data_IF_357153254090
#
_entry.id   IF_357153254090
#
_cell.length_a   1.000
_cell.length_b   1.000
_cell.length_c   1.000
_cell.angle_alpha   90.00
_cell.angle_beta   90.00
_cell.angle_gamma   90.00
#
_symmetry.space_group_name_H-M   'P 1'
#
loop_
_entity.id
_entity.type
_entity.pdbx_description
1 polymer ?
#
# COMPACT_ATOMS: atom_id res chain seq x y z
N UNK A 1 8.54 3.93 10.98
CA UNK A 1 6.67 4.58 10.36
C UNK A 1 6.14 4.96 11.31
N UNK A 2 5.66 6.33 10.99
CA UNK A 2 4.14 7.22 12.30
C UNK A 2 3.60 7.13 11.55
N UNK A 3 2.28 6.80 11.89
CA UNK A 3 0.63 6.90 11.38
C UNK A 3 0.29 8.61 12.29
N UNK A 4 -0.13 9.28 10.77
CA UNK A 4 -1.07 10.28 10.82
C UNK A 4 -2.32 10.16 10.70
N UNK A 5 -3.21 11.23 11.16
CA UNK A 5 -4.21 10.88 11.00
C UNK A 5 -4.83 12.14 10.29
N UNK A 6 -6.46 12.12 9.87
CA UNK A 6 -6.94 12.93 8.98
C UNK A 6 -6.46 12.98 7.22
N UNK A 7 -7.62 13.33 6.41
CA UNK A 7 -7.32 13.66 4.68
C UNK A 7 -6.31 14.47 4.16
N UNK A 8 -6.25 15.59 5.48
CA UNK A 8 -5.51 16.57 4.35
C UNK A 8 -3.89 16.44 4.07
N UNK A 9 -3.70 15.80 3.29
CA UNK A 9 -1.99 15.44 3.42
C UNK A 9 -2.12 15.25 1.85
N UNK A 10 -1.15 16.25 1.58
CA UNK A 10 -0.12 16.35 0.13
C UNK A 10 0.06 15.11 -0.20
N UNK A 11 1.14 13.93 0.36
CA UNK A 11 1.43 12.94 -0.20
C UNK A 11 1.11 12.00 0.95
N UNK A 12 0.64 10.07 0.65
CA UNK A 12 0.32 9.35 0.97
C UNK A 12 1.44 8.61 2.44
N UNK A 13 2.72 9.42 1.92
CA UNK A 13 3.97 8.92 2.84
C UNK A 13 5.22 10.66 2.68
N UNK A 14 5.64 10.31 3.96
CA UNK A 14 6.70 11.77 3.56
C UNK A 14 7.31 10.98 4.64
N UNK A 15 8.79 11.90 3.89
CA UNK A 15 10.21 11.61 4.65
C UNK A 15 11.28 10.73 3.89
N UNK A 16 12.17 10.38 4.02
CA UNK A 16 12.20 9.97 5.08
C UNK A 16 13.00 11.42 5.98
N UNK A 17 12.71 11.26 7.38
CA UNK A 17 13.33 12.21 8.41
C UNK A 17 14.18 11.27 9.51
N UNK A 18 15.50 11.98 9.59
CA UNK A 18 16.26 11.27 10.51
C UNK A 18 15.93 11.87 12.22
N UNK A 19 15.91 10.84 12.72
CA UNK A 19 15.68 11.10 14.35
C UNK A 19 16.30 10.03 14.86
N UNK A 20 16.63 10.60 16.36
CA UNK A 20 17.50 10.12 17.38
C UNK A 20 17.15 8.95 17.84
N UNK A 21 17.96 7.75 18.16
CA UNK A 21 17.49 6.38 18.29
C UNK A 21 18.31 5.90 19.58
N UNK A 22 18.05 5.43 20.35
CA UNK A 22 18.10 4.77 21.39
C UNK A 22 18.40 3.42 21.37
N UNK A 23 19.67 2.68 21.17
CA UNK A 23 20.03 1.56 20.64
C UNK A 23 20.90 1.20 21.86
N UNK A 24 20.51 -0.06 22.86
CA UNK A 24 21.55 -0.49 24.00
C UNK A 24 21.75 0.57 25.09
N UNK A 25 21.15 1.38 25.23
CA UNK A 25 20.90 2.44 26.13
C UNK A 25 21.62 3.63 25.94
N UNK A 26 22.34 3.46 24.52
CA UNK A 26 23.22 4.54 23.71
C UNK A 26 22.31 5.34 22.65
N UNK A 27 22.31 6.82 22.90
CA UNK A 27 21.83 7.65 21.91
C UNK A 27 22.29 7.86 20.87
N UNK A 28 21.83 7.66 19.58
CA UNK A 28 22.71 7.98 18.54
C UNK A 28 21.88 8.55 17.22
N UNK A 29 22.82 9.43 17.51
CA UNK A 29 22.53 10.85 16.42
C UNK A 29 21.92 10.41 15.07
N UNK A 30 20.45 10.77 14.68
CA UNK A 30 20.07 10.25 13.47
C UNK A 30 19.84 8.61 13.22
N UNK A 31 20.71 8.51 14.56
CA UNK A 31 20.09 6.45 14.04
C UNK A 31 19.11 5.96 13.33
N UNK A 32 17.59 6.32 13.40
CA UNK A 32 16.49 5.83 12.48
C UNK A 32 15.93 7.18 11.48
N UNK A 33 15.55 6.37 10.37
CA UNK A 33 14.89 6.79 9.60
C UNK A 33 13.10 7.02 9.51
N UNK A 34 12.98 8.19 10.26
CA UNK A 34 11.16 8.15 10.30
C UNK A 34 10.24 8.50 9.11
N UNK A 35 9.21 7.60 8.42
CA UNK A 35 8.29 8.07 7.83
C UNK A 35 6.71 8.51 8.26
N UNK A 36 6.67 9.24 7.91
CA UNK A 36 4.95 9.40 7.91
C UNK A 36 3.99 8.73 7.18
N UNK A 37 3.18 8.27 7.50
CA UNK A 37 2.00 7.92 7.15
C UNK A 37 0.38 8.18 7.00
N UNK A 38 0.12 8.92 5.53
CA UNK A 38 -1.28 9.45 5.99
C UNK A 38 -2.59 8.06 5.62
N UNK A 39 -2.57 7.44 6.75
CA UNK A 39 -3.44 6.42 7.29
C UNK A 39 -4.66 5.97 6.58
N UNK A 40 -5.42 7.22 6.89
CA UNK A 40 -6.56 7.73 6.06
C UNK A 40 -6.55 7.41 4.45
N UNK A 41 -5.46 7.75 3.87
CA UNK A 41 -5.75 7.19 2.56
C UNK A 41 -5.43 6.33 2.19
N UNK A 42 -4.64 5.07 3.14
CA UNK A 42 -4.73 3.57 3.03
C UNK A 42 -5.77 2.96 3.21
N UNK A 43 -6.31 3.46 4.63
CA UNK A 43 -7.37 2.99 4.76
C UNK A 43 -8.64 2.96 3.91
N UNK A 44 -8.91 4.31 3.01
CA UNK A 44 -10.01 4.30 1.85
C UNK A 44 -9.73 3.65 0.57
N UNK A 45 -8.04 3.38 0.71
CA UNK A 45 -7.44 2.20 -0.97
C UNK A 45 -7.77 0.92 0.20
N UNK A 46 -7.45 0.40 0.81
CA UNK A 46 -8.22 -0.67 1.28
C UNK A 46 -9.33 -0.85 1.35
N UNK A 47 -10.64 -0.51 1.99
CA UNK A 47 -11.92 -0.27 1.75
C UNK A 47 -12.34 -0.35 0.33
N UNK A 48 -12.10 0.28 -0.44
CA UNK A 48 -11.99 0.33 -1.98
C UNK A 48 -11.76 -1.16 -2.68
N UNK A 49 -10.50 -1.93 -2.00
CA UNK A 49 -9.92 -3.18 -2.34
C UNK A 49 -11.32 -3.89 -2.08
N UNK A 50 -11.58 -4.30 -0.73
CA UNK A 50 -12.33 -4.99 0.01
C UNK A 50 -13.77 -4.87 -0.81
N UNK A 51 -14.30 -3.98 -1.46
CA UNK A 51 -15.95 -4.00 -2.40
C UNK A 51 -15.34 -4.13 -3.38
N UNK A 52 -13.84 -4.81 -4.00
CA UNK A 52 -14.15 -5.84 -5.74
C UNK A 52 -14.75 -6.85 -5.51
N UNK A 53 -15.39 -7.18 -6.41
CA UNK A 53 -16.89 -8.18 -6.55
C UNK A 53 -15.77 -9.12 -6.55
N UNK A 54 -16.35 -10.34 -6.68
CA UNK A 54 -15.59 -11.74 -7.07
C UNK A 54 -16.20 -11.88 -7.96
N UNK A 55 -15.70 -12.28 -9.33
CA UNK A 55 -15.89 -12.73 -10.76
C UNK A 55 -17.17 -14.50 -10.31
N UNK A 56 -18.19 -14.20 -10.93
CA UNK A 56 -19.38 -14.96 -10.58
C UNK A 56 -18.88 -16.30 -11.40
N UNK A 57 -17.97 -16.86 -12.56
CA UNK A 57 -17.13 -17.94 -12.87
C UNK A 57 -16.05 -18.20 -12.14
N UNK A 58 -16.08 -19.62 -11.44
CA UNK A 58 -15.17 -20.38 -10.89
C UNK A 58 -13.58 -19.64 -11.31
N UNK A 59 -13.91 -20.10 -12.74
CA UNK A 59 -12.02 -19.73 -13.80
C UNK A 59 -11.67 -18.45 -13.95
N UNK A 60 -12.57 -17.59 -14.01
CA UNK A 60 -12.58 -16.21 -14.51
C UNK A 60 -11.34 -15.56 -13.57
N UNK A 61 -10.27 -14.79 -13.84
CA UNK A 61 -9.17 -14.21 -13.37
C UNK A 61 -9.37 -13.32 -12.36
N UNK A 62 -9.36 -13.55 -11.19
CA UNK A 62 -9.21 -12.32 -9.98
C UNK A 62 -9.07 -11.01 -10.43
N UNK A 63 -9.82 -9.75 -10.32
CA UNK A 63 -9.78 -8.38 -10.37
C UNK A 63 -8.35 -8.05 -10.02
N UNK A 64 -8.04 -7.02 -10.61
CA UNK A 64 -6.74 -6.75 -10.06
C UNK A 64 -7.06 -5.82 -8.73
N UNK A 65 -6.30 -5.90 -7.76
CA UNK A 65 -6.66 -5.33 -6.17
C UNK A 65 -7.45 -6.06 -5.78
N UNK A 66 -7.76 -7.27 -5.67
CA UNK A 66 -8.24 -8.57 -4.92
C UNK A 66 -7.23 -8.76 -3.78
N UNK A 67 -7.67 -8.80 -2.62
CA UNK A 67 -7.10 -9.07 -1.42
C UNK A 67 -7.62 -10.69 -1.46
N UNK A 68 -6.08 -11.02 -0.82
CA UNK A 68 -6.25 -12.79 -0.77
C UNK A 68 -5.54 -12.85 0.08
N UNK A 69 -6.30 -13.47 0.81
CA UNK A 69 -6.38 -13.85 2.40
C UNK A 69 -5.85 -14.95 2.61
N UNK A 70 -4.88 -15.40 3.34
CA UNK A 70 -4.50 -16.64 4.27
C UNK A 70 -5.37 -17.75 4.39
N UNK A 71 -5.19 -19.01 4.62
CA UNK A 71 -6.46 -19.92 5.18
C UNK A 71 -6.62 -20.07 6.62
N UNK A 72 -5.62 -19.28 7.82
CA UNK A 72 -5.82 -19.05 9.16
C UNK A 72 -6.33 -17.94 9.45
N UNK A 73 -6.58 -17.04 8.18
CA UNK A 73 -7.41 -15.96 8.83
C UNK A 73 -9.67 -16.04 8.86
N UNK A 74 -9.26 -15.82 10.16
CA UNK A 74 -10.52 -16.28 10.71
C UNK A 74 -11.72 -14.97 11.26
N UNK A 75 -12.62 -15.67 11.34
CA UNK A 75 -14.17 -14.38 11.59
C UNK A 75 -13.48 -13.17 12.85
N UNK A 76 -12.76 -13.56 13.36
CA UNK A 76 -12.26 -12.67 14.58
C UNK A 76 -11.42 -11.72 13.74
N UNK A 77 -10.23 -12.34 13.17
CA UNK A 77 -9.04 -11.33 12.11
C UNK A 77 -10.01 -10.50 11.00
N UNK A 78 -11.14 -11.20 10.59
CA UNK A 78 -11.82 -10.52 9.31
C UNK A 78 -12.32 -9.46 10.11
N UNK A 79 -13.03 -9.29 11.60
CA UNK A 79 -13.89 -8.20 11.90
C UNK A 79 -12.99 -6.87 12.26
N UNK A 80 -11.15 -7.72 12.82
CA UNK A 80 -10.50 -6.58 12.80
C UNK A 80 -9.65 -5.72 11.38
N UNK A 81 -9.85 -6.63 10.47
CA UNK A 81 -9.64 -6.05 9.17
C UNK A 81 -10.64 -4.71 8.73
N UNK A 82 -11.78 -4.92 9.22
CA UNK A 82 -12.62 -4.03 8.83
C UNK A 82 -12.98 -3.63 10.31
N UNK A 83 -12.27 -2.83 11.21
CA UNK A 83 -12.81 -2.65 12.48
C UNK A 83 -13.16 -1.17 12.27
N UNK A 84 -12.88 -0.48 12.04
CA UNK A 84 -13.09 1.22 11.62
C UNK A 84 -14.04 1.07 10.60
N UNK A 85 -14.80 2.80 10.55
CA UNK A 85 -15.55 2.69 9.61
C UNK A 85 -15.27 4.24 9.43
N UNK A 86 -15.49 5.09 7.84
CA UNK A 86 -15.65 6.16 7.55
C UNK A 86 -17.39 7.11 7.79
N UNK A 87 -17.38 7.83 8.55
CA UNK A 87 -18.27 8.49 9.33
C UNK A 87 -17.98 9.76 8.73
N UNK A 88 -19.38 10.41 8.42
CA UNK A 88 -19.52 11.87 8.71
C UNK A 88 -20.15 12.54 9.55
N UNK A 89 -19.25 13.35 9.88
CA UNK A 89 -19.54 14.01 11.51
C UNK A 89 -19.57 15.64 10.85
N UNK A 90 -21.00 16.04 11.74
CA UNK A 90 -21.18 17.47 11.52
C UNK A 90 -21.12 18.18 12.58
N UNK A 91 -20.50 19.36 12.53
CA UNK A 91 -20.51 20.17 13.58
C UNK A 91 -21.38 20.90 13.65
N UNK A 92 -21.44 21.54 15.23
CA UNK A 92 -22.17 22.66 15.77
C UNK A 92 -22.64 24.09 14.64
N UNK A 93 -21.95 23.90 13.77
CA UNK A 93 -21.76 24.82 12.44
C UNK A 93 -22.13 24.32 11.74
N UNK A 94 -22.69 22.90 11.41
CA UNK A 94 -23.41 22.72 10.39
C UNK A 94 -22.51 22.27 9.17
N UNK A 95 -20.73 22.51 9.78
CA UNK A 95 -19.88 21.69 8.44
C UNK A 95 -19.55 20.46 8.98
N UNK A 96 -19.95 19.43 7.53
CA UNK A 96 -19.54 18.39 7.11
C UNK A 96 -18.34 17.80 7.69
N UNK A 97 -17.39 17.03 7.99
CA UNK A 97 -16.23 15.99 7.87
C UNK A 97 -16.21 14.78 8.08
N UNK A 98 -14.98 13.92 7.29
CA UNK A 98 -15.31 12.66 7.09
C UNK A 98 -14.13 12.51 8.44
N UNK A 99 -14.43 11.41 9.10
CA UNK A 99 -13.77 10.65 10.35
C UNK A 99 -13.25 9.53 10.38
N UNK A 100 -12.36 8.35 10.11
CA UNK A 100 -12.08 6.95 10.43
C UNK A 100 -12.74 6.85 12.20
N UNK A 101 -13.82 6.21 12.15
CA UNK A 101 -14.02 6.22 13.80
C UNK A 101 -13.68 4.31 13.63
N UNK A 102 -13.14 4.04 15.04
CA UNK A 102 -12.64 2.98 15.41
C UNK A 102 -14.42 2.32 16.15
N UNK A 103 -14.86 0.99 15.35
CA UNK A 103 -15.91 0.65 16.15
C UNK A 103 -15.66 -0.60 16.84
N UNK A 104 -14.62 -0.84 17.01
CA UNK A 104 -14.28 -2.11 17.88
C UNK A 104 -12.49 -1.92 18.25
N UNK A 105 -12.62 -2.48 19.96
CA UNK A 105 -10.99 -2.28 20.15
C UNK A 105 -9.93 -2.84 19.42
N UNK A 106 -9.66 -3.91 19.18
CA UNK A 106 -8.96 -4.67 18.38
C UNK A 106 -9.05 -4.15 16.56
N UNK A 107 -8.39 -3.78 16.06
CA UNK A 107 -7.71 -3.34 14.87
C UNK A 107 -6.47 -3.83 13.91
N UNK A 108 -6.16 -4.82 14.99
CA UNK A 108 -4.47 -4.86 14.41
C UNK A 108 -4.00 -5.55 13.27
N UNK A 109 -5.31 -6.10 12.95
CA UNK A 109 -5.14 -6.26 11.23
C UNK A 109 -5.04 -5.25 10.09
N UNK A 110 -6.07 -4.26 10.22
CA UNK A 110 -6.39 -3.31 9.95
C UNK A 110 -4.80 -2.32 9.66
N UNK A 111 -4.42 -1.86 10.67
CA UNK A 111 -3.46 -1.33 11.21
C UNK A 111 -2.19 -1.99 10.48
N UNK A 112 -1.63 -3.39 10.39
CA UNK A 112 -1.07 -4.09 9.27
C UNK A 112 -0.61 -4.01 8.62
N UNK A 113 -2.04 -4.21 7.57
CA UNK A 113 -2.18 -3.70 6.12
C UNK A 113 -2.11 -2.69 6.14
N UNK A 114 -2.35 -1.59 6.21
CA UNK A 114 -1.80 0.03 6.26
C UNK A 114 -0.89 0.29 6.20
N UNK A 115 0.38 -0.11 7.50
CA UNK A 115 2.04 0.07 7.22
C UNK A 115 2.61 -1.00 6.17
N UNK A 116 1.55 -2.10 5.80
CA UNK A 116 2.56 -3.03 4.89
C UNK A 116 2.06 -2.18 3.50
N UNK A 117 0.75 -2.03 3.01
CA UNK A 117 0.42 -0.80 1.82
C UNK A 117 1.35 0.21 2.14
N UNK A 118 1.90 0.93 3.06
CA UNK A 118 2.88 2.07 3.45
C UNK A 118 4.14 1.55 2.99
N UNK A 119 4.76 0.48 3.32
CA UNK A 119 6.35 -0.05 3.19
C UNK A 119 6.15 -0.41 1.72
N UNK A 120 5.17 -0.63 0.86
CA UNK A 120 5.47 -1.13 -0.65
C UNK A 120 5.07 0.31 -1.60
N UNK A 121 4.68 1.37 -0.73
CA UNK A 121 4.76 2.41 -1.35
C UNK A 121 6.19 3.05 -1.06
N UNK A 122 6.76 3.02 0.09
CA UNK A 122 8.08 3.70 0.26
C UNK A 122 9.03 2.53 -1.09
N UNK A 123 9.12 1.43 -1.05
CA UNK A 123 9.62 0.55 -1.73
C UNK A 123 9.86 1.17 -3.10
N UNK A 124 8.34 1.62 -3.63
CA UNK A 124 8.28 2.18 -4.71
C UNK A 124 7.57 1.04 -5.49
N UNK A 125 7.10 0.16 -4.99
CA UNK A 125 6.39 -1.04 -5.59
C UNK A 125 5.60 -0.85 -7.02
N UNK A 126 4.70 0.18 -6.48
CA UNK A 126 3.70 0.73 -8.05
C UNK A 126 4.42 1.00 -8.75
N UNK A 127 5.91 1.11 -9.20
CA UNK A 127 6.63 1.34 -10.31
C UNK A 127 7.50 0.21 -10.71
N UNK A 128 7.23 -0.91 -10.37
CA UNK A 128 7.68 -1.69 -10.48
C UNK A 128 7.13 -2.60 -11.79
N UNK A 129 8.12 -3.12 -13.13
CA UNK A 129 7.71 -3.76 -14.18
C UNK A 129 7.92 -5.37 -13.56
N UNK A 130 7.24 -5.96 -14.78
CA UNK A 130 7.13 -8.00 -14.57
C UNK A 130 8.30 -8.25 -14.03
N UNK A 131 9.37 -7.71 -15.04
CA UNK A 131 10.77 -8.05 -14.79
C UNK A 131 11.41 -8.22 -13.35
N UNK A 132 10.88 -6.72 -12.47
CA UNK A 132 11.74 -6.82 -11.06
C UNK A 132 10.49 -7.36 -10.40
N UNK A 133 9.31 -7.88 -10.77
CA UNK A 133 8.78 -8.78 -9.51
C UNK A 133 8.93 -10.04 -9.63
N UNK A 134 9.44 -10.89 -10.99
CA UNK A 134 9.89 -11.88 -11.15
C UNK A 134 11.58 -12.23 -10.61
N UNK A 135 11.89 -10.78 -10.55
CA UNK A 135 13.30 -11.30 -9.47
C UNK A 135 13.07 -11.47 -7.79
N UNK A 136 12.31 -10.29 -7.54
CA UNK A 136 11.72 -10.82 -6.32
C UNK A 136 11.14 -12.18 -6.06
N UNK A 137 10.29 -12.12 -6.67
CA UNK A 137 10.17 -14.05 -6.92
C UNK A 137 10.96 -14.76 -6.24
N UNK A 138 11.96 -14.97 -7.25
CA UNK A 138 13.31 -15.73 -7.13
C UNK A 138 14.01 -15.50 -6.40
N UNK A 139 13.95 -14.48 -5.83
CA UNK A 139 15.18 -14.00 -4.01
C UNK A 139 13.85 -14.64 -3.05
N UNK A 140 12.54 -15.00 -3.86
CA UNK A 140 12.00 -15.22 -2.35
C UNK A 140 11.65 -16.35 -2.20
N UNK A 141 11.99 -17.07 -3.09
CA UNK A 141 12.10 -18.71 -3.59
C UNK A 141 10.39 -18.89 -3.90
N UNK A 142 9.59 -18.02 -4.51
CA UNK A 142 8.51 -18.16 -5.14
C UNK A 142 8.52 -18.77 -6.40
N UNK A 143 8.05 -20.03 -6.59
CA UNK A 143 7.97 -20.74 -8.24
C UNK A 143 6.34 -20.37 -8.30
N UNK A 144 5.91 -19.18 -9.04
CA UNK A 144 4.88 -18.99 -9.88
C UNK A 144 5.11 -19.63 -10.79
N UNK A 145 3.65 -20.46 -10.92
CA UNK A 145 3.35 -21.15 -12.13
C UNK A 145 2.94 -19.80 -13.47
N UNK A 146 3.64 -19.39 -14.53
CA UNK A 146 3.26 -18.77 -15.43
C UNK A 146 2.03 -18.73 -16.23
N UNK A 147 1.01 -17.93 -15.62
CA UNK A 147 -0.51 -17.40 -16.34
C UNK A 147 0.01 -16.80 -17.84
N UNK A 148 0.04 -18.21 -18.55
CA UNK A 148 0.25 -17.23 -19.95
C UNK A 148 -0.67 -15.82 -19.96
N UNK A 149 -0.28 -14.84 -20.64
CA UNK A 149 -1.15 -13.60 -20.63
C UNK A 149 -2.57 -13.59 -21.98
N UNK A 150 -3.91 -14.14 -20.81
CA UNK A 150 -5.23 -14.27 -21.68
C UNK A 150 -5.29 -12.62 -22.32
N UNK A 151 -4.46 -12.00 -23.52
CA UNK A 151 -5.64 -10.84 -23.62
C UNK A 151 -4.89 -9.68 -23.31
N UNK A 152 -4.00 -9.25 -24.66
CA UNK A 152 -3.54 -7.53 -24.23
C UNK A 152 -5.29 -6.59 -24.01
N UNK A 153 -4.97 -5.77 -23.50
CA UNK A 153 -6.17 -4.94 -23.79
C UNK A 153 -6.10 -4.29 -25.11
N UNK A 154 -6.50 -3.86 -26.16
CA UNK A 154 -6.34 -3.11 -27.12
C UNK A 154 -6.28 -2.25 -26.83
N UNK A 155 -5.19 -1.50 -27.03
CA UNK A 155 -4.56 -0.14 -27.12
C UNK A 155 -5.23 1.02 -26.78
N UNK A 156 -6.22 1.28 -26.11
CA UNK A 156 -6.69 3.23 -26.27
C UNK A 156 -6.22 3.65 -27.44
N UNK A 157 -6.46 3.87 -28.72
CA UNK A 157 -6.19 4.86 -29.66
C UNK A 157 -6.44 6.00 -29.37
N UNK A 158 -4.98 6.60 -28.74
CA UNK A 158 -4.64 8.12 -27.87
C UNK A 158 -4.96 9.25 -29.25
N UNK A 159 -5.86 9.93 -28.86
CA UNK A 159 -5.67 11.21 -29.92
C UNK A 159 -4.24 12.02 -29.37
N UNK A 160 -3.19 12.23 -30.41
CA UNK A 160 -2.19 12.14 -30.49
C UNK A 160 -1.71 14.04 -30.68
N UNK A 161 -1.88 14.21 -28.75
CA UNK A 161 -1.55 16.23 -29.15
C UNK A 161 -0.28 16.25 -27.92
N UNK A 162 0.84 16.66 -28.17
CA UNK A 162 2.25 16.75 -27.56
C UNK A 162 3.05 16.34 -26.93
N UNK A 163 3.43 15.69 -27.68
CA UNK A 163 4.70 14.47 -26.67
C UNK A 163 5.60 15.30 -26.27
N UNK A 164 5.90 16.06 -25.17
CA UNK A 164 7.11 16.54 -25.05
C UNK A 164 8.27 15.57 -24.45
N UNK A 165 9.00 15.04 -25.18
CA UNK A 165 10.02 14.08 -24.94
C UNK A 165 11.29 14.56 -23.87
N UNK A 166 11.07 14.52 -22.83
CA UNK A 166 12.74 14.50 -22.23
C UNK A 166 13.35 13.10 -22.10
N UNK A 167 14.12 13.19 -22.35
CA UNK A 167 15.17 11.93 -22.37
C UNK A 167 15.19 11.35 -20.94
N UNK A 168 14.84 10.44 -21.18
CA UNK A 168 15.05 9.19 -19.59
C UNK A 168 16.71 9.04 -19.44
N UNK A 169 16.63 9.45 -18.62
CA UNK A 169 17.94 9.13 -17.54
C UNK A 169 17.94 7.73 -17.49
N UNK A 170 19.11 7.33 -18.09
CA UNK A 170 19.38 5.70 -17.71
C UNK A 170 20.42 5.68 -16.11
N UNK A 171 20.00 4.50 -15.77
CA UNK A 171 20.65 4.25 -14.58
C UNK A 171 20.24 4.34 -13.31
N UNK A 172 19.37 3.46 -12.80
CA UNK A 172 19.10 3.45 -11.15
C UNK A 172 20.04 2.20 -10.94
N UNK A 173 21.02 2.27 -10.11
CA UNK A 173 22.11 0.96 -9.68
C UNK A 173 21.82 0.70 -8.55
N UNK A 174 20.71 -0.87 -8.44
CA UNK A 174 19.72 -1.80 -7.16
C UNK A 174 20.94 -1.35 -6.22
N UNK A 175 20.38 -1.18 -5.35
CA UNK A 175 21.35 -1.01 -4.04
C UNK A 175 20.47 -1.96 -3.47
N UNK A 176 20.65 -3.42 -3.20
CA UNK A 176 20.45 -4.53 -2.06
C UNK A 176 20.60 -4.05 -0.74
N UNK A 177 19.49 -4.07 -0.56
CA UNK A 177 19.23 -3.54 1.24
C UNK A 177 20.12 -4.41 2.11
N UNK A 178 20.89 -4.10 3.01
CA UNK A 178 22.18 -5.04 3.70
C UNK A 178 20.93 -5.92 4.99
N UNK A 179 19.35 -5.86 5.11
CA UNK A 179 18.36 -6.81 6.08
C UNK A 179 18.13 -8.05 5.80
N UNK A 180 18.35 -8.56 4.93
CA UNK A 180 17.96 -9.76 4.34
C UNK A 180 19.38 -10.71 3.91
N UNK A 181 20.20 -10.28 5.20
CA UNK A 181 21.72 -11.01 5.32
C UNK A 181 21.35 -11.70 6.69
#
# INVERSE_FOLDING_TARGET
VKGLEGFNRATPVSGPTFVDATVNGRKLKRGARLWTVATATFKAETYRYLRIERPSEPDAPNPAGTIHLPDWADSEWLKQLVAEQLVTIRDRRGYARQEWQKMRERNEALDTRVYARAAAWILGADRFDERMWRQLEKQAGVETVAVAPNTAPEKPTTPQAGQVTTPRRRGWKISTPKYME
#
